data_IF_112636585133
#
_entry.id   IF_112636585133
#
_cell.length_a   1.000
_cell.length_b   1.000
_cell.length_c   1.000
_cell.angle_alpha   90.00
_cell.angle_beta   90.00
_cell.angle_gamma   90.00
#
_symmetry.space_group_name_H-M   'P 1'
#
loop_
_entity.id
_entity.type
_entity.pdbx_description
1 polymer ?
#
# COMPACT_ATOMS: atom_id res chain seq x y z
N UNK A 1 1.19 -20.54 15.75
CA UNK A 1 1.48 -19.96 14.74
C UNK A 1 0.06 -18.34 14.77
N UNK A 2 0.15 -16.91 14.82
CA UNK A 2 -0.77 -15.83 14.90
C UNK A 2 -1.14 -15.95 13.54
N UNK A 3 -2.37 -16.01 12.92
CA UNK A 3 -2.33 -15.47 11.83
C UNK A 3 -2.76 -14.10 12.06
N UNK A 4 -1.52 -13.18 11.36
CA UNK A 4 -1.71 -11.67 11.03
C UNK A 4 -3.11 -11.27 10.53
N UNK A 5 -3.92 -10.53 11.26
CA UNK A 5 -5.41 -10.80 10.88
C UNK A 5 -4.91 -8.94 10.26
N UNK A 6 -5.44 -8.68 8.99
CA UNK A 6 -5.96 -6.67 8.68
C UNK A 6 -6.05 -6.48 9.92
N UNK A 7 -5.39 -5.00 10.86
CA UNK A 7 -5.82 -4.20 11.28
C UNK A 7 -7.07 -3.37 11.44
N UNK A 8 -7.84 -3.26 10.31
CA UNK A 8 -9.40 -2.81 9.57
C UNK A 8 -9.51 -4.11 8.14
N UNK A 9 -10.60 -4.89 8.51
CA UNK A 9 -10.81 -5.71 7.62
C UNK A 9 -11.47 -5.13 6.86
N UNK A 10 -12.27 -3.28 6.98
CA UNK A 10 -12.94 -2.74 5.76
C UNK A 10 -12.11 -2.40 4.82
N UNK A 11 -10.72 -2.19 5.14
CA UNK A 11 -9.72 -1.01 4.49
C UNK A 11 -9.38 -1.89 3.38
N UNK A 12 -9.49 -3.09 3.42
CA UNK A 12 -8.85 -4.00 2.28
C UNK A 12 -9.34 -3.51 0.61
N UNK A 13 -10.69 -2.70 0.92
CA UNK A 13 -10.87 -2.61 -1.00
C UNK A 13 -10.00 -1.37 -1.28
N UNK A 14 -9.68 -0.41 -0.22
CA UNK A 14 -9.39 1.15 -0.39
C UNK A 14 -7.55 0.81 -0.28
N UNK A 15 -7.21 -0.28 0.16
CA UNK A 15 -5.62 -0.55 0.16
C UNK A 15 -5.67 -1.09 -1.21
N UNK A 16 -5.92 -2.42 -1.85
CA UNK A 16 -5.82 -2.75 -2.75
C UNK A 16 -5.64 -1.85 -4.18
N UNK A 17 -6.87 -0.59 -4.03
CA UNK A 17 -7.00 0.35 -5.06
C UNK A 17 -5.97 1.29 -4.75
N UNK A 18 -5.13 1.74 -3.39
CA UNK A 18 -4.21 2.77 -3.15
C UNK A 18 -2.88 1.77 -3.99
N UNK A 19 -2.87 0.37 -4.23
CA UNK A 19 -1.44 -0.24 -4.44
C UNK A 19 -1.57 -0.79 -5.83
N UNK A 20 -2.63 -0.36 -6.53
CA UNK A 20 -2.88 -0.10 -8.09
C UNK A 20 -2.23 1.01 -8.39
N UNK A 21 -2.76 2.28 -7.85
CA UNK A 21 -2.49 3.45 -8.16
C UNK A 21 -1.08 3.86 -7.76
N UNK A 22 -0.43 3.61 -6.44
CA UNK A 22 0.88 3.67 -6.62
C UNK A 22 1.77 2.88 -7.70
N UNK A 23 1.42 1.65 -7.71
CA UNK A 23 2.11 0.82 -8.71
C UNK A 23 2.06 1.38 -10.24
N UNK A 24 1.08 1.76 -10.41
CA UNK A 24 1.10 2.85 -11.81
C UNK A 24 1.51 4.11 -11.84
N UNK A 25 1.73 4.69 -10.62
CA UNK A 25 2.91 5.64 -10.34
C UNK A 25 4.40 5.33 -10.55
N UNK A 26 4.31 4.46 -10.07
CA UNK A 26 5.50 3.83 -10.07
C UNK A 26 6.09 3.16 -11.43
N UNK A 27 5.06 2.84 -12.47
CA UNK A 27 5.55 2.11 -13.62
C UNK A 27 5.86 1.00 -13.42
N UNK A 28 5.21 0.32 -12.48
CA UNK A 28 4.82 -0.78 -12.39
C UNK A 28 3.76 -1.37 -12.66
N UNK A 29 3.72 -1.01 -14.04
CA UNK A 29 2.12 -1.79 -14.83
C UNK A 29 2.17 -3.03 -14.41
N UNK A 30 0.77 -3.56 -13.63
CA UNK A 30 0.45 -4.74 -13.21
C UNK A 30 0.37 -5.54 -14.72
N UNK A 31 1.59 -6.26 -15.17
CA UNK A 31 1.70 -7.14 -16.28
C UNK A 31 0.52 -8.38 -15.07
N UNK A 32 -0.17 -9.11 -16.16
CA UNK A 32 -0.96 -10.17 -15.50
C UNK A 32 -0.20 -11.54 -15.05
N UNK A 33 1.22 -11.29 -15.19
CA UNK A 33 2.35 -12.11 -14.59
C UNK A 33 2.27 -11.96 -12.80
N UNK A 34 1.92 -10.76 -12.23
CA UNK A 34 1.57 -11.05 -10.98
C UNK A 34 0.33 -13.02 -10.40
N UNK A 35 0.77 -13.35 -11.25
CA UNK A 35 0.45 -14.68 -11.63
C UNK A 35 1.28 -15.75 -11.24
N UNK A 36 2.38 -15.28 -10.75
CA UNK A 36 3.56 -16.38 -10.22
C UNK A 36 4.62 -16.46 -11.43
N UNK A 37 4.77 -15.69 -12.19
CA UNK A 37 5.94 -16.24 -13.35
C UNK A 37 7.13 -14.96 -13.18
N UNK A 38 6.87 -14.09 -12.40
CA UNK A 38 7.73 -13.12 -11.60
C UNK A 38 8.93 -14.10 -10.47
N UNK A 39 10.33 -13.50 -11.09
CA UNK A 39 11.34 -14.34 -9.90
C UNK A 39 10.99 -13.62 -8.41
N UNK A 40 11.00 -14.25 -7.27
CA UNK A 40 10.87 -14.11 -6.00
C UNK A 40 11.79 -12.66 -5.59
N UNK A 41 12.96 -12.79 -6.11
CA UNK A 41 14.00 -11.16 -6.14
C UNK A 41 12.41 -9.85 -6.34
N UNK A 42 12.57 -10.47 -7.80
CA UNK A 42 11.84 -9.66 -8.45
C UNK A 42 10.35 -8.93 -7.49
N UNK A 43 9.62 -9.95 -6.99
CA UNK A 43 8.03 -10.16 -6.32
C UNK A 43 8.64 -9.25 -4.69
N UNK A 44 9.85 -9.63 -4.32
CA UNK A 44 10.10 -8.74 -3.34
C UNK A 44 10.33 -7.44 -3.17
N UNK A 45 11.04 -7.16 -3.95
CA UNK A 45 11.59 -6.08 -5.02
C UNK A 45 10.43 -4.56 -5.55
N UNK A 46 9.59 -4.88 -5.85
CA UNK A 46 8.04 -4.59 -6.23
C UNK A 46 7.02 -4.03 -4.94
N UNK A 47 7.08 -5.55 -4.46
CA UNK A 47 6.17 -5.23 -3.31
C UNK A 47 6.30 -4.85 -2.03
N UNK A 48 8.12 -4.61 -2.04
CA UNK A 48 9.09 -3.63 -1.02
C UNK A 48 8.36 -2.01 -1.57
N UNK A 49 9.05 -1.94 -3.07
CA UNK A 49 8.61 -0.79 -3.46
C UNK A 49 7.10 0.16 -2.86
N UNK A 50 6.35 -0.75 -3.99
CA UNK A 50 4.73 -0.48 -3.45
C UNK A 50 4.15 -0.45 -2.40
N UNK A 51 4.60 -1.27 -1.48
CA UNK A 51 4.01 -1.72 0.35
C UNK A 51 4.74 -0.29 1.01
N UNK A 52 6.13 0.30 0.74
CA UNK A 52 6.40 1.14 1.38
C UNK A 52 6.28 2.81 1.23
N UNK A 53 5.62 2.76 -0.46
CA UNK A 53 5.14 4.06 -0.68
C UNK A 53 3.75 4.03 -0.28
N UNK A 54 2.76 2.91 0.16
CA UNK A 54 1.40 2.70 0.73
C UNK A 54 1.58 3.57 2.20
N UNK A 55 2.74 2.92 2.68
CA UNK A 55 2.90 3.35 4.17
C UNK A 55 3.23 4.49 4.47
N UNK A 56 3.78 4.88 3.54
CA UNK A 56 4.27 6.60 3.71
C UNK A 56 3.08 7.49 2.90
N UNK A 57 2.23 6.81 2.60
CA UNK A 57 0.93 7.84 1.97
C UNK A 57 0.15 7.75 3.40
N UNK A 58 -0.17 6.25 4.02
CA UNK A 58 -0.69 6.42 4.81
C UNK A 58 -0.25 7.16 6.16
N UNK A 59 0.85 6.87 6.32
CA UNK A 59 1.51 7.89 7.31
C UNK A 59 1.26 9.40 7.37
N UNK A 60 1.31 10.48 6.06
CA UNK A 60 1.02 11.32 5.50
C UNK A 60 -0.61 12.10 5.78
N UNK A 61 -1.22 10.79 5.49
CA UNK A 61 -2.65 11.20 5.86
C UNK A 61 -2.99 11.01 7.10
N UNK A 62 -2.32 10.21 8.00
CA UNK A 62 -2.80 10.41 9.49
C UNK A 62 -2.14 11.60 10.45
N UNK A 63 -1.05 11.84 10.07
CA UNK A 63 -0.43 13.30 10.25
C UNK A 63 -1.35 14.39 9.66
N UNK A 64 -1.68 14.70 8.46
CA UNK A 64 -2.70 15.57 8.00
C UNK A 64 -4.04 15.79 9.04
N UNK A 65 -4.86 14.10 9.05
CA UNK A 65 -5.94 14.54 9.57
C UNK A 65 -5.43 14.83 11.43
N UNK A 66 -4.64 14.35 12.49
CA UNK A 66 -4.25 15.09 13.07
C UNK A 66 -3.67 16.54 12.90
N UNK A 67 -3.15 17.00 12.34
CA UNK A 67 -2.86 18.45 12.09
C UNK A 67 -4.10 19.49 12.23
N UNK A 68 -5.24 18.88 11.19
CA UNK A 68 -6.33 19.24 11.07
C UNK A 68 -7.38 19.19 12.27
N UNK A 69 -7.80 18.59 12.42
CA UNK A 69 -8.09 18.07 14.28
C UNK A 69 -7.19 18.68 14.99
N UNK A 70 -5.76 19.38 15.07
CA UNK A 70 -5.30 20.40 16.25
C UNK A 70 -6.12 21.66 15.58
N UNK A 71 -5.81 22.04 14.51
CA UNK A 71 -6.05 23.87 14.08
C UNK A 71 -7.57 24.02 14.60
N UNK A 72 -8.55 22.93 15.04
CA UNK A 72 -10.13 23.20 14.82
C UNK A 72 -10.58 23.24 16.06
N UNK A 73 -9.38 23.48 17.08
CA UNK A 73 -9.03 24.12 18.40
C UNK A 73 -8.38 25.62 18.56
#
# INVERSE_FOLDING_TARGET
>A
MTRRRPLNPNAKIALDEMKYEIANELGITNTPDYNGNMTSRQNGLFGGYVGGNMTRKLVEMGEKELIDRNKRY
#
